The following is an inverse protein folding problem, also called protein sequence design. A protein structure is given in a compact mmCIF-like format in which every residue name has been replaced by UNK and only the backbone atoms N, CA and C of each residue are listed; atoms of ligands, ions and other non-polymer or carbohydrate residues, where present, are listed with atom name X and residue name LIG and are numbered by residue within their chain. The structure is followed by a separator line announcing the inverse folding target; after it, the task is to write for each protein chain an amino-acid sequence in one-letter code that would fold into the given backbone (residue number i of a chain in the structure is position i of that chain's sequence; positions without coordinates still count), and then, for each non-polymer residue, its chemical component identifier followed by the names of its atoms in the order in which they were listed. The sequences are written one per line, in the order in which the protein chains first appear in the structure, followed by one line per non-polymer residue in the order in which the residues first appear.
data_IF_088985027188
#
_entry.id   IF_088985027188
#
_cell.length_a   1.000
_cell.length_b   1.000
_cell.length_c   1.000
_cell.angle_alpha   90.00
_cell.angle_beta   90.00
_cell.angle_gamma   90.00
#
_symmetry.space_group_name_H-M   'P 1'
#
loop_
_entity.id
_entity.type
_entity.pdbx_description
1 polymer ?
#
# COMPACT_ATOMS: atom_id res chain seq x y z
N UNK A 1 -9.19 -8.31 12.77
CA UNK A 1 -7.92 -7.66 11.83
C UNK A 1 -7.46 -7.95 10.95
N UNK A 2 -7.91 -7.83 9.95
CA UNK A 2 -7.26 -6.91 8.27
C UNK A 2 -7.10 -7.62 7.66
N UNK A 3 -8.30 -8.57 7.37
CA UNK A 3 -8.06 -10.04 6.48
C UNK A 3 -8.58 -9.12 5.24
N UNK A 4 -9.22 -7.95 5.27
CA UNK A 4 -9.54 -7.20 3.56
C UNK A 4 -8.18 -6.69 3.88
N UNK A 5 -7.68 -6.42 2.12
CA UNK A 5 -7.07 -5.30 1.51
C UNK A 5 -7.89 -3.93 1.53
N UNK A 6 -6.77 -2.79 1.68
CA UNK A 6 -7.91 -1.93 1.45
C UNK A 6 -7.60 -1.63 0.20
N UNK A 7 -6.78 -1.29 -0.57
CA UNK A 7 -6.97 -1.70 -2.20
C UNK A 7 -6.35 -2.84 -2.94
N UNK A 8 -6.71 -2.85 -3.98
CA UNK A 8 -6.21 -4.14 -4.87
C UNK A 8 -5.97 -3.37 -6.35
N UNK A 9 -5.38 -4.52 -7.09
CA UNK A 9 -4.35 -4.05 -8.20
C UNK A 9 -5.95 -4.20 -9.60
N UNK A 10 -4.91 -2.88 -9.62
CA UNK A 10 -5.73 -1.94 -10.74
C UNK A 10 -6.91 -0.49 -10.15
N UNK A 11 -6.25 -0.88 -8.64
CA UNK A 11 -7.21 0.71 -8.48
C UNK A 11 -6.31 2.03 -8.58
N UNK A 12 -6.94 2.78 -8.47
CA UNK A 12 -6.84 4.21 -8.79
C UNK A 12 -6.83 4.87 -7.42
N UNK A 13 -5.39 5.35 -7.14
CA UNK A 13 -5.38 5.83 -5.81
C UNK A 13 -5.07 7.27 -5.92
N UNK A 14 -5.39 8.21 -4.54
CA UNK A 14 -4.48 9.50 -4.43
C UNK A 14 -3.55 9.32 -3.65
N UNK A 15 -2.83 10.18 -3.40
CA UNK A 15 -1.97 10.87 -2.67
C UNK A 15 -2.91 10.93 -1.13
N UNK A 16 -1.97 10.07 -0.16
CA UNK A 16 -2.84 10.28 1.22
C UNK A 16 -3.87 9.26 1.77
N UNK A 17 -3.97 8.48 0.20
CA UNK A 17 -5.26 7.27 0.66
C UNK A 17 -4.66 6.11 1.43
N UNK A 18 -4.99 5.53 2.24
CA UNK A 18 -4.82 4.42 3.00
C UNK A 18 -4.29 3.79 2.43
N UNK A 19 -3.23 2.42 2.03
CA UNK A 19 -3.04 1.09 1.20
C UNK A 19 -2.75 0.13 2.31
N UNK A 20 -2.60 0.16 3.60
CA UNK A 20 -2.73 -1.35 3.87
C UNK A 20 -2.37 -1.04 5.63
N UNK A 21 -2.32 -2.03 6.15
CA UNK A 21 -1.33 -2.11 7.90
C UNK A 21 -0.38 -2.70 7.59
N UNK A 22 0.62 -2.02 8.47
CA UNK A 22 1.38 -3.24 8.26
C UNK A 22 2.69 -3.15 9.46
N UNK A 23 2.79 -4.37 10.33
CA UNK A 23 3.25 -4.40 11.45
C UNK A 23 4.93 -4.26 11.14
N UNK A 24 5.51 -2.87 12.18
CA UNK A 24 6.45 -3.05 12.19
C UNK A 24 7.39 -1.98 13.23
N UNK A 25 8.38 -2.80 14.13
CA UNK A 25 8.93 -2.04 15.43
C UNK A 25 7.98 -2.36 16.77
N UNK A 26 6.92 -3.24 16.33
CA UNK A 26 6.16 -4.08 17.45
C UNK A 26 4.68 -3.30 17.49
N UNK A 27 4.80 -2.45 16.13
CA UNK A 27 3.12 -1.43 16.39
C UNK A 27 2.55 -1.83 14.91
N UNK A 28 1.46 -1.43 15.05
CA UNK A 28 0.86 -1.51 13.80
C UNK A 28 1.17 -0.07 13.04
N UNK A 29 1.33 0.10 11.90
CA UNK A 29 0.92 0.98 11.26
C UNK A 29 0.82 1.19 10.03
N UNK A 30 0.21 2.06 9.52
CA UNK A 30 -0.79 2.53 7.95
C UNK A 30 0.13 3.20 7.67
N UNK A 31 -0.23 2.75 6.16
CA UNK A 31 0.60 3.06 4.92
C UNK A 31 -0.20 3.75 4.07
N UNK A 32 0.48 4.90 3.68
CA UNK A 32 -0.50 5.79 2.66
C UNK A 32 0.35 5.96 1.49
N UNK A 33 -0.57 5.91 0.28
CA UNK A 33 0.02 6.35 -0.80
C UNK A 33 0.77 8.10 -0.26
N UNK A 34 2.23 8.03 -1.29
CA UNK A 34 2.71 9.00 -1.05
C UNK A 34 2.39 9.84 -2.89
N UNK A 35 2.03 9.32 -3.15
CA UNK A 35 1.86 9.23 -5.00
C UNK A 35 0.25 9.04 -5.53
N UNK A 36 -0.09 9.67 -6.21
CA UNK A 36 -1.73 9.27 -7.09
C UNK A 36 -0.63 8.57 -8.37
N UNK A 37 -1.45 7.37 -8.77
CA UNK A 37 -1.77 6.22 -9.80
C UNK A 37 -2.65 4.78 -9.30
N UNK A 38 -2.13 4.04 -10.07
CA UNK A 38 -2.45 2.91 -10.67
C UNK A 38 -1.62 1.58 -9.30
N UNK A 39 -2.83 1.20 -8.69
CA UNK A 39 -1.56 0.12 -8.20
C UNK A 39 -1.52 -0.91 -9.14
N UNK A 40 -0.17 -1.46 -9.40
CA UNK A 40 1.01 -2.41 -10.14
C UNK A 40 0.71 -3.45 -9.30
N UNK A 41 1.08 -3.52 -8.46
CA UNK A 41 1.14 -4.78 -7.64
C UNK A 41 0.82 -4.76 -5.98
N UNK A 42 0.47 -5.31 -5.75
CA UNK A 42 0.72 -5.83 -3.70
C UNK A 42 1.68 -6.57 -3.47
N UNK A 43 2.71 -6.10 -3.18
CA UNK A 43 4.11 -7.10 -1.90
C UNK A 43 3.68 -7.01 -1.00
N UNK A 44 2.72 -7.23 -0.06
CA UNK A 44 2.48 -7.10 1.54
C UNK A 44 0.78 -7.28 1.72
N UNK A 45 0.53 -8.00 2.52
CA UNK A 45 -0.23 -8.52 3.28
C UNK A 45 -0.85 -7.20 4.12
N UNK A 46 -2.20 -7.25 4.37
CA UNK A 46 -2.70 -6.78 5.59
C UNK A 46 -1.98 -7.21 7.01
N UNK A 47 -1.54 -6.56 7.57
CA UNK A 47 -1.27 -7.07 9.37
C UNK A 47 0.26 -7.84 9.03
N UNK A 48 1.03 -7.58 8.13
CA UNK A 48 2.14 -8.98 7.72
C UNK A 48 3.48 -7.76 8.27
N UNK A 49 4.47 -8.90 9.26
CA UNK A 49 5.58 -7.84 9.35
C UNK A 49 6.23 -7.30 7.91
N UNK A 50 6.48 -6.04 8.21
CA UNK A 50 7.82 -5.86 6.96
C UNK A 50 9.24 -5.03 7.41
N UNK A 51 10.38 -5.09 6.86
CA UNK A 51 11.26 -4.79 7.05
C UNK A 51 11.77 -3.32 6.17
N UNK A 52 12.48 -2.40 7.10
CA UNK A 52 13.20 -1.66 6.22
C UNK A 52 13.45 -1.63 5.34
N UNK A 53 12.94 -0.84 4.11
CA UNK A 53 13.49 -1.12 2.45
C UNK A 53 12.56 -2.38 2.00
N UNK A 54 11.54 -2.55 2.30
CA UNK A 54 11.12 -3.34 1.76
C UNK A 54 9.46 -3.09 0.71
N UNK A 55 9.82 -3.92 -0.44
CA UNK A 55 8.86 -3.11 -1.34
C UNK A 55 7.59 -3.48 -0.75
N UNK A 56 6.34 -2.46 -0.77
CA UNK A 56 4.94 -3.14 -0.28
C UNK A 56 4.23 -2.97 -1.71
N UNK A 57 4.47 -1.90 -2.14
CA UNK A 57 3.81 -1.86 -3.59
C UNK A 57 4.63 -1.22 -4.29
N UNK A 58 3.81 -1.42 -5.94
CA UNK A 58 4.06 -0.85 -7.02
C UNK A 58 3.26 0.50 -7.99
N UNK A 59 3.27 1.00 -7.73
CA UNK A 59 2.17 2.03 -8.29
C UNK A 59 3.04 2.77 -9.67
N UNK A 60 1.79 2.54 -10.24
CA UNK A 60 1.87 3.78 -11.94
C UNK A 60 1.96 5.16 -11.81
N UNK A 61 2.63 5.65 -11.76
CA UNK A 61 2.35 7.13 -11.64
C UNK A 61 1.76 8.04 -12.87
N UNK A 62 1.39 7.33 -13.97
CA UNK A 62 1.06 7.79 -15.75
C UNK A 62 -0.46 8.36 -15.03
N UNK A 63 -0.65 9.74 -15.18
CA UNK A 63 -2.24 10.38 -14.96
C UNK A 63 -3.04 9.93 -16.07
N UNK A 64 -3.43 9.63 -16.24
CA UNK A 64 -4.74 9.59 -17.10
C UNK A 64 -4.91 10.94 -17.90
N UNK A 65 -5.36 10.97 -19.05
CA UNK A 65 -5.24 12.14 -19.81
C UNK A 65 -6.29 13.01 -19.74
#
# INVERSE_FOLDING_TARGET
PGTAAFVHVGDQISEGDTLCIVEAMKMMNQIEAEVSGIIKSIRVQNGEPVEYGQILFVIDQRLPD
#
